data_IF_736763544797
#
_entry.id   IF_736763544797
#
_cell.length_a   1.000
_cell.length_b   1.000
_cell.length_c   1.000
_cell.angle_alpha   90.00
_cell.angle_beta   90.00
_cell.angle_gamma   90.00
#
_symmetry.space_group_name_H-M   'P 1'
#
loop_
_entity.id
_entity.type
_entity.pdbx_description
1 polymer ?
#
# COMPACT_ATOMS: atom_id res chain seq x y z
N UNK A 1 44.29 -9.38 61.13
CA UNK A 1 44.41 -9.24 59.76
C UNK A 1 43.14 -9.96 59.30
N UNK A 2 42.45 -9.19 58.40
CA UNK A 2 40.77 -8.97 57.58
C UNK A 2 41.19 -9.49 56.70
N UNK A 3 40.47 -10.61 56.00
CA UNK A 3 40.85 -10.77 54.55
C UNK A 3 39.17 -10.66 53.93
N UNK A 4 39.43 -9.86 53.01
CA UNK A 4 38.14 -9.46 52.40
C UNK A 4 37.96 -10.52 50.73
N UNK A 5 37.01 -11.10 51.01
CA UNK A 5 36.76 -11.77 49.58
C UNK A 5 36.27 -10.81 48.83
N UNK A 6 36.78 -10.14 47.65
CA UNK A 6 35.95 -9.34 46.84
C UNK A 6 34.70 -10.52 45.91
N UNK A 7 33.75 -9.61 45.91
CA UNK A 7 32.77 -9.90 45.28
C UNK A 7 32.28 -9.51 43.83
N UNK A 8 32.94 -10.08 42.82
CA UNK A 8 32.77 -9.50 41.64
C UNK A 8 31.45 -9.33 41.44
N UNK A 9 31.00 -8.10 41.03
CA UNK A 9 29.54 -7.75 40.64
C UNK A 9 29.03 -7.44 39.08
N UNK A 10 28.95 -8.36 38.47
CA UNK A 10 28.91 -8.73 37.32
C UNK A 10 27.70 -7.51 36.85
N UNK A 11 27.66 -6.53 36.33
CA UNK A 11 26.76 -5.27 36.08
C UNK A 11 26.32 -5.64 34.58
N UNK A 12 25.06 -6.34 34.80
CA UNK A 12 24.83 -6.72 33.55
C UNK A 12 23.84 -5.54 32.91
N UNK A 13 24.85 -5.20 31.53
CA UNK A 13 23.76 -3.98 30.95
C UNK A 13 23.08 -4.39 30.01
N UNK A 14 21.78 -4.29 30.50
CA UNK A 14 20.74 -4.30 29.64
C UNK A 14 20.78 -3.20 28.50
N UNK A 15 21.13 -3.36 27.62
CA UNK A 15 20.88 -3.24 26.21
C UNK A 15 19.33 -2.41 25.50
N UNK A 16 18.88 -1.96 26.58
CA UNK A 16 17.41 -2.09 26.16
C UNK A 16 17.10 -0.93 25.05
N UNK A 17 17.29 -1.52 23.96
CA UNK A 17 17.42 -0.98 22.08
C UNK A 17 15.62 -0.54 22.36
N UNK A 18 15.45 0.78 22.56
CA UNK A 18 14.06 1.30 22.45
C UNK A 18 13.65 0.89 20.98
N UNK A 19 13.04 -0.75 20.61
CA UNK A 19 12.02 -0.74 19.95
C UNK A 19 11.51 1.05 19.45
N UNK A 20 11.60 1.90 18.35
CA UNK A 20 11.20 2.99 18.25
C UNK A 20 9.85 2.56 17.74
N UNK A 21 8.42 2.86 18.24
CA UNK A 21 7.31 2.39 18.36
C UNK A 21 6.53 3.73 16.82
N UNK A 22 7.13 2.69 15.98
CA UNK A 22 6.39 3.62 14.90
C UNK A 22 4.80 3.47 14.91
N UNK A 23 3.94 4.91 14.73
CA UNK A 23 3.10 5.12 14.70
C UNK A 23 2.18 4.21 13.28
N UNK A 24 1.39 3.70 13.71
CA UNK A 24 0.51 2.97 12.49
C UNK A 24 0.53 3.33 10.71
N UNK A 25 0.04 4.46 11.34
CA UNK A 25 -0.65 5.31 10.53
C UNK A 25 0.45 7.05 10.74
N UNK A 26 0.84 8.21 9.23
CA UNK A 26 1.77 8.94 10.05
C UNK A 26 0.56 10.13 10.67
N UNK A 27 -1.15 10.18 10.95
CA UNK A 27 -1.70 10.30 11.82
C UNK A 27 -3.28 10.25 11.14
N UNK A 28 -4.11 10.67 11.89
CA UNK A 28 -6.12 10.79 11.34
C UNK A 28 -6.43 9.49 12.42
N UNK A 29 -7.53 9.39 12.25
CA UNK A 29 -8.71 8.43 13.13
C UNK A 29 -8.98 7.48 12.41
N UNK A 30 -8.97 7.22 10.89
CA UNK A 30 -9.62 6.06 9.95
C UNK A 30 -10.90 6.45 10.20
N UNK A 31 -11.39 7.68 10.26
CA UNK A 31 -12.71 8.36 9.81
C UNK A 31 -13.02 9.00 8.40
N UNK A 32 -14.20 8.84 8.04
CA UNK A 32 -14.22 9.79 6.56
C UNK A 32 -13.96 11.23 7.07
N UNK A 33 -14.07 11.93 7.89
CA UNK A 33 -13.59 13.51 7.91
C UNK A 33 -12.14 13.58 8.27
N UNK A 34 -11.43 12.32 8.96
CA UNK A 34 -10.30 12.43 9.45
C UNK A 34 -9.44 11.20 9.17
N UNK A 35 -9.22 10.87 7.89
CA UNK A 35 -8.98 9.42 7.16
C UNK A 35 -6.97 9.47 7.35
N UNK A 36 -6.74 8.07 7.67
CA UNK A 36 -5.77 7.91 8.14
C UNK A 36 -4.63 8.12 7.27
N UNK A 37 -3.52 8.72 7.73
CA UNK A 37 -2.44 9.33 6.77
C UNK A 37 -1.15 7.92 6.37
N UNK A 38 -1.33 7.78 5.25
CA UNK A 38 -0.65 6.83 4.50
C UNK A 38 0.90 7.65 3.19
N UNK A 39 1.94 7.42 4.09
CA UNK A 39 3.20 7.70 3.68
C UNK A 39 4.18 6.90 3.23
N UNK A 40 4.06 5.64 3.61
CA UNK A 40 5.24 4.67 3.51
C UNK A 40 4.35 3.35 3.29
N UNK A 41 5.73 2.54 2.77
CA UNK A 41 5.14 1.27 2.13
C UNK A 41 4.79 0.67 3.73
N UNK A 42 4.85 0.81 4.81
CA UNK A 42 4.45 -0.05 5.90
C UNK A 42 3.22 0.70 6.23
N UNK A 43 3.28 1.62 6.57
CA UNK A 43 1.48 2.13 6.51
C UNK A 43 0.52 1.89 5.69
N UNK A 44 1.05 1.87 4.73
CA UNK A 44 0.92 1.22 3.08
C UNK A 44 -0.18 -0.41 3.45
N UNK A 45 0.83 -0.91 4.01
CA UNK A 45 0.91 -2.49 4.45
C UNK A 45 -0.37 -2.42 5.60
N UNK A 46 -0.17 -1.47 6.63
CA UNK A 46 -0.92 -1.75 7.67
C UNK A 46 -3.16 -1.29 7.33
N UNK A 47 -3.12 -0.89 6.36
CA UNK A 47 -4.65 -0.55 5.35
C UNK A 47 -5.21 -2.38 5.71
N UNK A 48 -4.44 -2.99 5.86
CA UNK A 48 -4.91 -4.27 5.93
C UNK A 48 -5.48 -5.07 6.50
N UNK A 49 -5.21 -4.65 7.79
CA UNK A 49 -5.65 -4.55 9.51
C UNK A 49 -7.27 -3.85 9.17
N UNK A 50 -7.43 -2.64 8.86
CA UNK A 50 -8.43 -2.08 9.42
C UNK A 50 -9.34 -1.87 8.09
N UNK A 51 -9.82 -3.02 7.08
CA UNK A 51 -10.26 -2.78 5.69
C UNK A 51 -11.58 -1.76 5.54
N UNK A 52 -12.29 -1.59 6.47
CA UNK A 52 -13.21 -0.73 6.57
C UNK A 52 -13.44 0.69 6.94
N UNK A 53 -11.82 1.10 7.21
CA UNK A 53 -11.61 2.52 7.56
C UNK A 53 -11.61 3.47 6.37
N UNK A 54 -11.05 4.72 6.38
CA UNK A 54 -11.00 5.70 5.17
C UNK A 54 -9.33 6.31 5.34
N UNK A 55 -8.76 6.22 4.47
CA UNK A 55 -7.42 6.45 4.18
C UNK A 55 -6.83 7.75 3.29
N UNK A 56 -5.95 8.17 3.06
CA UNK A 56 -5.36 9.24 2.15
C UNK A 56 -3.97 9.51 2.29
N UNK A 57 -3.23 9.15 0.94
CA UNK A 57 -2.04 9.25 0.59
C UNK A 57 -1.57 10.23 0.52
N UNK A 58 0.01 10.53 1.18
CA UNK A 58 0.36 11.85 1.18
C UNK A 58 2.00 12.10 0.83
N UNK A 59 2.02 11.10 0.54
CA UNK A 59 3.24 10.67 -0.28
C UNK A 59 3.34 9.69 -1.47
N UNK A 60 4.04 9.71 -2.26
CA UNK A 60 4.68 8.44 -3.58
C UNK A 60 5.04 7.30 -2.37
N UNK A 61 4.88 6.17 -2.94
CA UNK A 61 4.97 5.02 -2.06
C UNK A 61 5.77 4.28 -2.82
N UNK A 62 6.97 3.41 -2.75
CA UNK A 62 7.77 2.69 -3.18
C UNK A 62 7.60 1.12 -2.61
N UNK A 63 6.88 -0.07 -3.38
CA UNK A 63 6.95 -1.16 -3.17
C UNK A 63 8.06 -2.00 -3.86
N UNK A 64 9.05 -1.46 -4.78
CA UNK A 64 10.69 -1.99 -5.33
C UNK A 64 11.38 -2.07 -4.30
N UNK A 65 10.88 -2.37 -2.92
CA UNK A 65 11.78 -2.67 -1.58
C UNK A 65 11.61 -3.68 -1.07
N UNK A 66 12.87 -4.43 -0.51
CA UNK A 66 12.15 -5.26 0.59
C UNK A 66 11.58 -5.05 1.93
N UNK A 67 10.62 -5.66 2.03
CA UNK A 67 10.18 -7.25 2.04
C UNK A 67 9.05 -7.38 0.50
N UNK A 68 8.32 -6.50 0.46
CA UNK A 68 7.34 -6.10 -1.12
C UNK A 68 7.92 -6.34 -1.95
N UNK A 69 9.42 -6.51 -2.44
CA UNK A 69 9.71 -7.12 -3.85
C UNK A 69 10.38 -8.39 -4.14
N UNK A 70 10.26 -8.99 -2.68
CA UNK A 70 10.76 -10.51 -2.58
C UNK A 70 9.39 -11.50 -2.58
N UNK A 71 10.23 -12.69 -2.97
CA UNK A 71 9.45 -14.21 -3.09
C UNK A 71 8.16 -13.92 -4.19
N UNK A 72 6.97 -14.32 -3.50
CA UNK A 72 5.69 -14.01 -3.91
C UNK A 72 5.41 -12.23 -4.04
N UNK A 73 6.16 -11.17 -3.77
CA UNK A 73 6.03 -9.36 -3.51
C UNK A 73 4.59 -8.94 -2.41
N UNK A 74 3.97 -8.51 -3.19
CA UNK A 74 2.93 -7.64 -2.32
C UNK A 74 2.09 -8.68 -2.00
N UNK A 75 1.33 -9.03 -0.99
CA UNK A 75 0.28 -9.54 -0.69
C UNK A 75 -1.26 -8.59 -0.72
N UNK A 76 -2.08 -8.58 -2.03
CA UNK A 76 -3.42 -7.64 -2.45
C UNK A 76 -4.25 -7.79 -0.53
N UNK A 77 -4.58 -6.65 -0.93
CA UNK A 77 -5.34 -5.58 0.32
C UNK A 77 -7.21 -6.30 0.12
N UNK A 78 -7.32 -7.29 1.30
CA UNK A 78 -8.43 -7.44 1.31
C UNK A 78 -8.61 -8.59 -0.09
N UNK A 79 -9.68 -9.60 0.68
CA UNK A 79 -10.01 -11.10 -0.40
C UNK A 79 -11.36 -11.74 -0.36
N UNK A 80 -11.41 -12.55 -1.14
CA UNK A 80 -13.15 -12.33 -1.33
C UNK A 80 -13.82 -13.11 0.44
N UNK A 81 -12.97 -13.88 1.24
CA UNK A 81 -13.40 -13.60 2.53
C UNK A 81 -13.61 -12.53 3.82
N UNK A 82 -12.90 -11.50 2.95
CA UNK A 82 -12.44 -10.22 3.91
C UNK A 82 -12.16 -9.15 2.66
N UNK A 83 -13.21 -8.29 2.68
CA UNK A 83 -13.41 -7.54 1.78
C UNK A 83 -12.69 -5.80 1.75
N UNK A 84 -12.08 -5.37 1.28
CA UNK A 84 -12.02 -4.24 1.37
C UNK A 84 -12.85 -3.05 1.32
N UNK A 85 -14.17 -2.97 2.53
CA UNK A 85 -15.29 -2.00 2.67
C UNK A 85 -15.34 -0.30 2.56
N UNK A 86 -13.83 -0.11 2.66
CA UNK A 86 -13.40 1.68 3.56
C UNK A 86 -13.24 2.51 2.09
N UNK A 87 -12.51 3.57 2.41
CA UNK A 87 -12.65 4.39 1.32
C UNK A 87 -10.38 4.79 1.47
N UNK A 88 -10.25 4.80 0.09
CA UNK A 88 -8.81 4.66 -0.11
C UNK A 88 -8.49 5.86 -0.82
N UNK A 89 -8.55 7.34 -0.90
CA UNK A 89 -7.63 8.56 -1.75
C UNK A 89 -6.54 8.39 -2.06
N UNK A 90 -6.04 7.94 -2.64
CA UNK A 90 -4.59 7.91 -3.51
C UNK A 90 -3.69 9.67 -3.79
N UNK A 91 -4.75 10.35 -3.49
CA UNK A 91 -4.47 12.36 -3.77
C UNK A 91 -3.76 12.46 -4.88
N UNK A 92 -3.18 11.86 -6.14
CA UNK A 92 -2.59 12.43 -6.70
C UNK A 92 -1.26 11.66 -6.68
N UNK A 93 -0.88 11.15 -5.37
CA UNK A 93 0.28 10.50 -5.57
C UNK A 93 0.06 8.64 -5.89
N UNK A 94 1.62 8.39 -6.41
CA UNK A 94 1.61 7.39 -6.78
C UNK A 94 2.48 6.06 -6.10
N UNK A 95 1.91 4.61 -6.37
CA UNK A 95 2.68 3.84 -5.60
C UNK A 95 3.19 2.90 -6.91
N UNK A 96 5.33 2.85 -6.36
CA UNK A 96 5.74 2.46 -7.66
C UNK A 96 6.10 0.65 -7.39
N UNK A 97 6.67 0.09 -8.51
CA UNK A 97 7.31 -1.10 -7.94
C UNK A 97 6.84 -2.39 -7.74
N UNK A 98 5.37 -2.21 -7.78
CA UNK A 98 4.29 -3.71 -7.14
C UNK A 98 5.17 -4.56 -7.93
N UNK A 99 5.28 -5.47 -6.99
CA UNK A 99 5.36 -6.93 -7.81
C UNK A 99 4.68 -7.76 -6.86
N UNK A 100 3.59 -8.66 -7.65
CA UNK A 100 3.28 -10.15 -7.26
C UNK A 100 3.27 -11.00 -8.19
N UNK A 101 3.78 -12.17 -7.77
CA UNK A 101 3.65 -13.32 -8.40
C UNK A 101 3.55 -14.88 -7.42
N UNK A 102 2.15 -14.60 -7.26
CA UNK A 102 1.29 -15.77 -6.93
C UNK A 102 0.44 -16.47 -7.86
N UNK A 103 0.81 -17.12 -9.11
CA UNK A 103 0.00 -17.50 -10.22
C UNK A 103 -0.71 -18.63 -10.09
N UNK A 104 -0.91 -19.45 -8.75
CA UNK A 104 -2.38 -20.33 -8.52
C UNK A 104 -3.14 -19.65 -7.58
N UNK A 105 -2.93 -18.19 -7.21
CA UNK A 105 -3.65 -17.42 -6.24
C UNK A 105 -5.04 -17.07 -7.21
N UNK A 106 -6.47 -17.26 -6.19
CA UNK A 106 -7.16 -16.34 -6.83
C UNK A 106 -7.22 -14.47 -6.07
N UNK A 107 -7.62 -13.58 -6.52
CA UNK A 107 -8.20 -12.20 -6.18
C UNK A 107 -6.67 -11.46 -6.31
N UNK A 108 -6.03 -11.73 -7.31
CA UNK A 108 -4.53 -11.21 -7.39
C UNK A 108 -4.69 -9.40 -7.73
N UNK A 109 -4.36 -9.01 -7.03
CA UNK A 109 -4.01 -7.72 -7.21
C UNK A 109 -3.26 -7.22 -6.14
N UNK A 110 -3.70 -5.71 -6.68
CA UNK A 110 -3.47 -4.64 -4.89
C UNK A 110 -4.10 -4.55 -3.99
N UNK A 111 -5.52 -4.39 -4.70
CA UNK A 111 -6.38 -5.35 -4.12
C UNK A 111 -7.14 -6.45 -4.19
N UNK A 112 -7.20 -7.25 -3.87
CA UNK A 112 -7.94 -8.22 -3.76
C UNK A 112 -9.03 -8.06 -3.97
N UNK A 113 -9.92 -8.08 -3.14
CA UNK A 113 -11.56 -7.98 -3.47
C UNK A 113 -11.82 -6.13 -3.37
N UNK A 114 -12.56 -5.90 -3.73
CA UNK A 114 -13.40 -3.97 -2.96
C UNK A 114 -14.77 -3.89 -3.56
N UNK A 115 -15.12 -3.76 -2.29
CA UNK A 115 -16.66 -3.41 -2.08
C UNK A 115 -16.69 -1.64 -1.64
N UNK A 116 -15.82 -0.87 -1.52
CA UNK A 116 -15.24 0.17 -0.61
C UNK A 116 -15.10 0.77 -2.21
N UNK A 117 -14.54 2.25 -1.71
CA UNK A 117 -13.95 3.06 -2.62
C UNK A 117 -12.82 3.32 -2.67
N UNK A 118 -12.02 3.67 -3.88
CA UNK A 118 -10.21 3.88 -4.21
C UNK A 118 -11.08 5.34 -5.56
N UNK A 119 -9.98 6.30 -5.17
CA UNK A 119 -9.87 7.34 -5.61
C UNK A 119 -8.59 8.21 -5.89
N UNK A 120 -8.07 8.68 -7.15
CA UNK A 120 -7.13 9.26 -7.27
C UNK A 120 -6.01 8.26 -6.72
N UNK A 121 -5.58 6.91 -7.27
CA UNK A 121 -4.58 6.19 -6.95
C UNK A 121 -4.00 6.07 -8.00
N UNK A 122 -2.55 5.84 -8.16
CA UNK A 122 -1.90 5.80 -9.32
C UNK A 122 -0.69 4.89 -9.07
N UNK A 123 -0.62 3.85 -9.98
CA UNK A 123 0.12 2.65 -10.11
C UNK A 123 1.07 2.89 -11.17
N UNK A 124 2.33 2.41 -10.64
CA UNK A 124 3.53 3.03 -11.91
C UNK A 124 4.37 1.66 -11.41
N UNK A 125 4.91 1.09 -12.85
CA UNK A 125 5.98 -0.06 -13.21
C UNK A 125 5.65 -1.33 -12.21
N UNK A 126 4.72 -1.33 -12.25
CA UNK A 126 3.40 -2.86 -11.92
C UNK A 126 4.04 -4.48 -12.37
N UNK A 127 4.05 -4.92 -12.04
CA UNK A 127 4.01 -6.67 -12.38
C UNK A 127 3.44 -7.31 -11.49
N UNK A 128 2.44 -7.59 -12.20
CA UNK A 128 1.19 -8.93 -11.42
C UNK A 128 1.26 -9.92 -12.23
N UNK A 129 1.51 -11.23 -11.70
CA UNK A 129 1.52 -12.80 -11.67
C UNK A 129 0.22 -13.46 -11.36
N UNK A 130 -1.07 -14.22 -11.45
CA UNK A 130 -1.63 -14.49 -11.36
C UNK A 130 -3.61 -14.42 -11.16
N UNK A 131 -3.97 -15.65 -10.99
CA UNK A 131 -5.50 -15.62 -11.79
C UNK A 131 -6.33 -14.26 -10.49
N UNK A 132 -7.02 -13.96 -12.20
CA UNK A 132 -7.80 -12.64 -11.76
C UNK A 132 -9.72 -13.00 -11.14
N UNK A 133 -9.76 -14.17 -10.88
CA UNK A 133 -11.09 -14.71 -10.67
C UNK A 133 -11.37 -15.01 -8.76
N UNK A 134 -12.57 -13.49 -9.28
CA UNK A 134 -13.86 -13.38 -8.50
C UNK A 134 -13.68 -13.15 -7.36
N UNK A 135 -14.36 -11.45 -7.05
CA UNK A 135 -14.95 -11.06 -5.88
C UNK A 135 -14.86 -9.83 -6.08
N UNK A 136 -13.93 -8.63 -6.71
CA UNK A 136 -13.87 -7.50 -6.60
C UNK A 136 -14.03 -6.91 -8.13
N UNK A 137 -15.50 -7.17 -8.52
CA UNK A 137 -15.59 -6.52 -10.13
C UNK A 137 -14.74 -7.12 -11.40
N UNK A 138 -14.18 -8.20 -11.39
CA UNK A 138 -13.45 -8.66 -12.17
C UNK A 138 -12.20 -7.89 -12.62
N UNK A 139 -11.67 -6.89 -11.81
CA UNK A 139 -10.83 -6.14 -12.61
C UNK A 139 -9.28 -6.50 -11.64
N UNK A 140 -8.28 -6.89 -12.79
CA UNK A 140 -7.22 -7.34 -12.53
C UNK A 140 -6.20 -6.01 -11.84
N UNK A 141 -5.35 -5.65 -11.23
CA UNK A 141 -4.79 -4.50 -10.94
C UNK A 141 -4.34 -3.65 -12.12
N UNK A 142 -4.19 -4.36 -13.49
CA UNK A 142 -3.82 -4.04 -14.73
C UNK A 142 -4.93 -3.36 -14.90
N UNK A 143 -6.33 -3.54 -15.31
CA UNK A 143 -7.67 -3.04 -15.37
C UNK A 143 -7.54 -1.37 -13.97
N UNK A 144 -6.52 -1.52 -13.66
CA UNK A 144 -6.32 0.23 -12.24
C UNK A 144 -5.47 0.55 -13.20
N UNK A 145 -4.81 0.44 -14.64
CA UNK A 145 -4.19 1.59 -15.43
C UNK A 145 -4.96 1.79 -16.20
N UNK A 146 -5.58 2.96 -15.96
CA UNK A 146 -6.47 3.74 -17.01
C UNK A 146 -7.64 2.97 -17.03
N UNK A 147 -9.10 4.12 -17.03
CA UNK A 147 -9.76 4.07 -15.62
C UNK A 147 -11.35 3.26 -16.83
N UNK A 148 -12.24 2.95 -15.48
CA UNK A 148 -13.82 2.72 -15.65
C UNK A 148 -13.68 2.65 -14.01
N UNK A 149 -13.96 4.11 -13.36
CA UNK A 149 -15.14 3.67 -12.46
C UNK A 149 -16.07 5.17 -12.59
N UNK A 150 -16.94 5.84 -12.19
CA UNK A 150 -17.45 6.84 -12.74
C UNK A 150 -16.88 7.81 -11.84
N UNK A 151 -16.52 8.08 -10.56
CA UNK A 151 -16.06 8.46 -9.34
C UNK A 151 -14.39 8.22 -9.42
N UNK A 152 -13.42 8.11 -10.31
CA UNK A 152 -12.18 7.72 -10.51
C UNK A 152 -11.47 9.23 -10.87
N UNK A 153 -12.17 10.40 -11.11
CA UNK A 153 -12.23 11.82 -11.25
C UNK A 153 -12.61 13.11 -10.97
N UNK A 154 -13.05 12.36 -9.59
CA UNK A 154 -13.09 13.43 -8.75
C UNK A 154 -11.79 14.95 -7.96
N UNK A 155 -11.81 15.77 -9.05
CA UNK A 155 -10.59 16.95 -8.91
C UNK A 155 -9.41 16.85 -9.49
N UNK A 156 -9.24 15.66 -10.81
CA UNK A 156 -8.33 15.97 -11.78
C UNK A 156 -8.53 16.89 -13.16
N UNK A 157 -7.15 17.48 -13.08
CA UNK A 157 -6.65 18.29 -14.03
C UNK A 157 -6.60 18.07 -15.24
N UNK A 158 -7.70 17.81 -16.24
CA UNK A 158 -7.82 17.97 -17.47
C UNK A 158 -7.14 18.04 -18.50
N UNK A 159 -6.30 19.48 -18.35
CA UNK A 159 -5.01 19.98 -19.14
C UNK A 159 -4.01 19.34 -18.84
N UNK A 160 -3.69 18.74 -17.85
CA UNK A 160 -2.20 17.99 -17.87
C UNK A 160 -2.62 16.95 -17.85
N UNK A 161 -3.34 16.17 -18.13
CA UNK A 161 -3.37 14.60 -18.42
C UNK A 161 -4.55 14.04 -19.17
N UNK A 162 -4.08 14.72 -20.60
CA UNK A 162 -4.74 14.48 -21.74
C UNK A 162 -4.85 12.83 -22.43
N UNK A 163 -5.24 12.25 -22.94
CA UNK A 163 -5.25 10.92 -23.30
C UNK A 163 -3.93 11.16 -24.71
N UNK A 164 -2.70 10.15 -23.98
CA UNK A 164 -1.12 10.05 -24.85
C UNK A 164 -1.48 9.21 -25.70
N UNK A 165 -2.17 8.92 -26.69
CA UNK A 165 -2.53 7.88 -27.70
C UNK A 165 -1.01 7.91 -28.43
N UNK A 166 -0.64 8.98 -28.46
CA UNK A 166 0.53 9.18 -29.25
C UNK A 166 2.07 8.65 -28.80
N UNK A 167 2.33 9.02 -27.42
CA UNK A 167 3.55 8.65 -26.18
C UNK A 167 4.25 9.88 -26.60
N UNK A 168 3.43 11.17 -27.03
CA UNK A 168 4.44 12.45 -27.11
C UNK A 168 4.52 13.27 -26.16
N UNK A 169 3.80 12.95 -24.93
CA UNK A 169 3.47 14.29 -24.11
C UNK A 169 4.15 14.10 -22.50
N UNK A 170 4.43 12.43 -22.38
CA UNK A 170 4.73 12.38 -21.03
C UNK A 170 6.30 10.95 -21.14
N UNK A 171 6.67 11.38 -22.13
CA UNK A 171 8.17 10.90 -21.83
C UNK A 171 8.57 9.35 -21.48
N UNK A 172 8.15 8.49 -22.20
CA UNK A 172 8.09 7.39 -22.27
C UNK A 172 7.06 6.52 -21.18
N UNK A 173 6.12 7.17 -20.51
CA UNK A 173 5.26 6.65 -19.85
C UNK A 173 4.00 5.34 -20.59
N UNK A 174 3.60 4.54 -20.29
CA UNK A 174 2.97 3.91 -21.05
C UNK A 174 1.45 4.02 -20.07
N UNK A 175 0.31 4.12 -20.80
CA UNK A 175 -0.88 4.56 -20.48
C UNK A 175 -1.06 3.43 -19.39
#
# INVERSE_FOLDING_TARGET
MKRYTSICLTLILILTSSIPLFAQFAGGSGTARDPWKVATAEQLNNVRSHLNASFIQTADINLDAKPWNQGEGWKPIGSHRSRFTGNYNGAGFVIKGLKINRPDGDAQGFFGCLEGSVQSLGLKNSNIQGDSGVGGLGRCTSDMVHPYSHNTYLGWNREIWAPDTGHKINGEHPC
#
